data_IF_177260785582
#
_entry.id   IF_177260785582
#
_cell.length_a   1.000
_cell.length_b   1.000
_cell.length_c   1.000
_cell.angle_alpha   90.00
_cell.angle_beta   90.00
_cell.angle_gamma   90.00
#
_symmetry.space_group_name_H-M   'P 1'
#
loop_
_entity.id
_entity.type
_entity.pdbx_description
1 polymer ?
#
# COMPACT_ATOMS: atom_id res chain seq x y z
N UNK A 1 -14.17 11.78 16.95
CA UNK A 1 -14.28 11.16 16.21
C UNK A 1 -15.50 10.18 15.69
N UNK A 2 -16.12 9.71 15.05
CA UNK A 2 -17.31 8.93 15.01
C UNK A 2 -16.62 7.92 14.47
N UNK A 3 -16.91 6.62 14.60
CA UNK A 3 -16.06 5.40 13.99
C UNK A 3 -17.37 4.92 12.90
N UNK A 4 -16.39 4.69 12.03
CA UNK A 4 -17.06 3.92 10.48
C UNK A 4 -17.22 2.36 10.65
N UNK A 5 -18.62 2.19 10.51
CA UNK A 5 -18.58 0.70 11.22
C UNK A 5 -19.56 -0.01 9.59
N UNK A 6 -18.40 -0.77 8.53
CA UNK A 6 -18.85 -1.36 7.87
C UNK A 6 -18.96 -2.84 7.65
N UNK A 7 -20.14 -3.95 7.20
CA UNK A 7 -19.93 -5.19 6.78
C UNK A 7 -20.35 -5.78 5.31
N UNK A 8 -19.97 -6.63 5.20
CA UNK A 8 -20.28 -7.79 3.67
C UNK A 8 -19.90 -7.49 2.92
N UNK A 9 -20.79 -6.82 1.96
CA UNK A 9 -19.98 -6.61 0.34
C UNK A 9 -19.09 -5.40 0.36
N UNK A 10 -19.47 -4.47 1.57
CA UNK A 10 -19.38 -2.65 0.95
C UNK A 10 -17.78 -3.23 1.79
N UNK A 11 -17.24 -3.73 2.74
CA UNK A 11 -16.24 -4.26 3.25
C UNK A 11 -15.04 -4.51 2.33
N UNK A 12 -15.89 -5.98 1.80
CA UNK A 12 -14.94 -7.04 0.37
C UNK A 12 -14.86 -5.97 -0.69
N UNK A 13 -15.68 -5.12 -1.17
CA UNK A 13 -15.52 -3.65 -2.32
C UNK A 13 -14.19 -2.70 -1.84
N UNK A 14 -14.26 -2.67 -0.69
CA UNK A 14 -13.02 -1.89 -0.54
C UNK A 14 -11.64 -2.68 -0.12
N UNK A 15 -11.83 -4.11 0.54
CA UNK A 15 -10.33 -4.31 0.08
C UNK A 15 -10.41 -4.97 -1.23
N UNK A 16 -10.79 -4.79 -2.42
CA UNK A 16 -10.98 -4.83 -3.74
C UNK A 16 -9.93 -4.24 -4.24
N UNK A 17 -10.75 -2.57 -4.02
CA UNK A 17 -9.93 -1.41 -4.49
C UNK A 17 -8.76 -0.82 -3.92
N UNK A 18 -8.66 -1.33 -2.56
CA UNK A 18 -6.81 -1.16 -1.85
C UNK A 18 -5.74 -2.41 -2.35
N UNK A 19 -6.74 -3.49 -2.95
CA UNK A 19 -5.83 -4.46 -3.68
C UNK A 19 -5.28 -4.50 -5.08
N UNK A 20 -6.03 -3.66 -5.91
CA UNK A 20 -5.93 -3.41 -6.99
C UNK A 20 -4.97 -1.84 -7.18
N UNK A 21 -4.70 -1.32 -5.96
CA UNK A 21 -4.10 -0.38 -6.11
C UNK A 21 -2.70 -0.19 -5.66
N UNK A 22 -2.87 -1.47 -4.74
CA UNK A 22 -1.27 -2.28 -4.01
C UNK A 22 -0.35 -2.95 -5.34
N UNK A 23 -1.48 -3.67 -5.86
CA UNK A 23 -0.95 -4.47 -7.19
C UNK A 23 -0.45 -3.93 -8.30
N UNK A 24 -1.00 -2.99 -8.62
CA UNK A 24 -0.89 -1.65 -9.43
C UNK A 24 0.39 -1.10 -9.41
N UNK A 25 0.54 -0.57 -8.13
CA UNK A 25 1.93 0.02 -7.84
C UNK A 25 3.42 -0.37 -6.74
N UNK A 26 3.49 -2.01 -6.68
CA UNK A 26 3.88 -2.44 -5.91
C UNK A 26 4.31 -3.92 -6.71
N UNK A 27 3.52 -4.57 -7.21
CA UNK A 27 3.89 -5.64 -8.09
C UNK A 27 4.78 -5.11 -9.53
N UNK A 28 4.90 -4.16 -9.81
CA UNK A 28 5.79 -3.36 -11.03
C UNK A 28 7.60 -3.57 -10.44
N UNK A 29 7.47 -3.32 -8.91
CA UNK A 29 8.88 -3.51 -8.58
C UNK A 29 9.13 -4.86 -8.42
N UNK A 30 8.57 -6.07 -8.69
CA UNK A 30 8.73 -7.42 -8.67
C UNK A 30 9.92 -8.39 -9.54
N UNK A 31 10.65 -8.66 -9.17
CA UNK A 31 11.61 -9.44 -9.82
C UNK A 31 12.76 -8.77 -10.63
N UNK A 32 13.92 -9.23 -10.81
CA UNK A 32 14.88 -8.94 -11.27
C UNK A 32 14.68 -7.95 -12.46
N UNK A 33 13.41 -7.93 -13.46
CA UNK A 33 13.49 -6.78 -13.91
C UNK A 33 12.51 -6.21 -13.76
N UNK A 34 12.16 -5.52 -12.18
CA UNK A 34 10.91 -5.16 -12.01
C UNK A 34 11.85 -3.09 -12.28
N UNK A 35 10.55 -2.46 -12.68
CA UNK A 35 10.27 -1.17 -12.86
C UNK A 35 10.30 -0.28 -11.47
N UNK A 36 11.17 0.94 -11.84
CA UNK A 36 11.61 1.92 -11.08
C UNK A 36 10.04 2.61 -10.61
N UNK A 37 9.81 2.77 -9.25
CA UNK A 37 8.42 3.78 -8.77
C UNK A 37 8.88 4.85 -8.37
N UNK A 38 8.33 6.00 -8.37
CA UNK A 38 8.64 7.44 -7.66
C UNK A 38 7.58 7.50 -6.84
N UNK A 39 8.16 8.03 -5.18
CA UNK A 39 7.06 8.54 -4.39
C UNK A 39 7.58 9.83 -3.84
N UNK A 40 6.21 10.74 -3.78
CA UNK A 40 6.33 11.59 -3.63
C UNK A 40 6.63 12.11 -2.24
N UNK A 41 7.64 13.29 -1.96
CA UNK A 41 8.02 14.00 -0.36
C UNK A 41 7.53 14.67 0.28
N UNK A 42 7.17 15.07 0.88
CA UNK A 42 6.66 16.28 1.07
C UNK A 42 7.97 17.51 1.45
N UNK A 43 8.85 17.30 1.43
CA UNK A 43 10.05 18.09 1.15
C UNK A 43 11.50 17.20 0.52
N UNK A 44 12.29 18.00 -0.65
CA UNK A 44 13.31 17.79 -1.14
C UNK A 44 12.44 17.09 -2.32
N UNK A 45 13.06 15.96 -3.35
CA UNK A 45 13.09 15.61 -4.60
C UNK A 45 12.18 14.56 -4.20
N UNK A 46 11.87 13.60 -5.04
CA UNK A 46 10.79 12.56 -5.18
C UNK A 46 11.98 11.38 -5.17
N UNK A 47 11.24 10.25 -4.26
CA UNK A 47 12.49 9.23 -3.99
C UNK A 47 12.23 8.01 -5.09
N UNK A 48 13.17 7.52 -5.69
CA UNK A 48 12.66 7.12 -6.84
C UNK A 48 13.18 5.23 -6.11
N UNK A 49 12.39 4.33 -6.32
CA UNK A 49 12.88 3.55 -5.80
C UNK A 49 12.58 2.08 -6.58
N UNK A 50 13.28 0.88 -6.12
CA UNK A 50 12.47 -0.47 -7.01
C UNK A 50 12.12 -1.82 -5.64
N UNK A 51 12.40 -0.64 -4.43
CA UNK A 51 11.73 -1.55 -3.04
C UNK A 51 10.64 -1.68 -3.00
N UNK A 52 9.76 -2.75 -3.30
CA UNK A 52 8.51 -2.42 -2.72
C UNK A 52 7.94 -2.15 -1.33
N UNK A 53 8.49 -2.91 -0.40
CA UNK A 53 7.97 -2.26 0.91
C UNK A 53 8.33 -1.20 1.25
N UNK A 54 8.83 -0.15 0.75
CA UNK A 54 9.21 1.32 0.71
C UNK A 54 7.78 2.04 0.34
N UNK A 55 7.36 1.36 -1.08
CA UNK A 55 6.58 1.93 -2.02
C UNK A 55 5.21 1.42 -1.73
N UNK A 56 5.06 -0.04 -1.03
CA UNK A 56 4.00 -0.18 0.06
C UNK A 56 3.67 0.83 0.81
N UNK A 57 4.43 1.08 2.02
CA UNK A 57 4.34 2.19 3.19
C UNK A 57 4.24 4.11 2.44
N UNK A 58 4.73 4.46 1.08
CA UNK A 58 4.24 4.89 0.60
C UNK A 58 2.39 5.32 0.48
N UNK A 59 2.11 4.55 0.22
CA UNK A 59 0.33 4.23 0.11
C UNK A 59 -0.21 5.27 1.00
N UNK A 60 -0.97 6.41 0.92
CA UNK A 60 -1.84 6.77 1.63
C UNK A 60 -3.40 7.04 1.18
N UNK A 61 -3.97 6.41 1.23
CA UNK A 61 -5.43 6.84 0.83
C UNK A 61 -6.38 7.55 1.26
N UNK A 62 -7.06 8.71 1.02
CA UNK A 62 -7.84 9.71 1.50
C UNK A 62 -8.94 8.82 2.30
N UNK A 63 -9.67 7.89 2.41
CA UNK A 63 -10.69 7.55 2.69
C UNK A 63 -10.15 6.61 4.21
N UNK A 64 -10.74 6.60 5.28
CA UNK A 64 -10.24 5.86 6.15
C UNK A 64 -10.38 4.58 6.43
N UNK A 65 -11.08 4.15 5.85
CA UNK A 65 -11.57 3.07 5.77
C UNK A 65 -10.21 2.01 4.92
N UNK A 66 -10.05 2.98 3.58
CA UNK A 66 -8.80 2.25 2.45
C UNK A 66 -7.55 2.47 3.28
N UNK A 67 -7.60 3.20 4.64
CA UNK A 67 -6.28 3.56 4.41
C UNK A 67 -5.77 2.56 6.31
N UNK A 68 -6.78 2.38 6.31
CA UNK A 68 -6.84 1.27 7.48
C UNK A 68 -6.50 -0.33 6.98
N UNK A 69 -7.34 -0.24 5.50
CA UNK A 69 -6.87 -1.79 4.95
C UNK A 69 -5.12 -1.50 4.66
N UNK A 70 -4.95 -0.52 3.82
CA UNK A 70 -3.52 -0.33 3.67
C UNK A 70 -2.46 -0.60 4.73
N UNK A 71 -2.58 -0.42 6.23
CA UNK A 71 -1.96 -0.48 6.82
C UNK A 71 -2.07 -2.26 7.36
N UNK A 72 -3.38 -3.16 7.53
CA UNK A 72 -3.14 -4.00 7.38
C UNK A 72 -2.04 -4.41 6.31
N UNK A 73 -2.34 -4.08 5.02
CA UNK A 73 -1.44 -4.80 3.89
C UNK A 73 0.01 -4.78 4.42
N UNK A 74 0.41 -3.24 4.78
CA UNK A 74 1.72 -2.80 5.27
C UNK A 74 2.62 -3.70 6.46
N UNK A 75 1.54 -4.21 7.47
CA UNK A 75 1.96 -5.41 8.78
C UNK A 75 2.31 -6.37 8.28
N UNK A 76 1.37 -7.28 7.71
CA UNK A 76 1.21 -8.40 6.58
C UNK A 76 3.09 -8.06 5.80
N UNK A 77 3.17 -7.04 5.57
CA UNK A 77 4.62 -7.19 4.14
C UNK A 77 5.67 -7.16 5.44
N UNK A 78 5.63 -6.30 6.40
CA UNK A 78 6.63 -5.84 7.60
C UNK A 78 7.06 -7.41 7.99
N UNK A 79 5.96 -8.18 8.76
CA UNK A 79 6.32 -9.17 9.53
C UNK A 79 6.92 -10.39 8.56
N UNK A 80 6.70 -10.61 7.15
CA UNK A 80 7.04 -11.31 6.48
C UNK A 80 8.75 -10.95 6.01
N UNK A 81 8.77 -9.64 5.94
CA UNK A 81 10.42 -9.33 5.73
C UNK A 81 10.74 -9.43 6.87
N UNK A 82 11.11 -9.04 8.33
CA UNK A 82 11.29 -9.25 9.59
C UNK A 82 11.49 -10.79 9.76
N UNK A 83 11.14 -11.41 8.87
CA UNK A 83 11.39 -13.36 9.17
C UNK A 83 12.86 -13.45 7.71
N UNK A 84 13.30 -12.72 7.64
CA UNK A 84 14.32 -12.95 6.85
C UNK A 84 15.77 -12.50 7.17
#
# INVERSE_FOLDING_TARGET
>A
MANIVVSGEQLQEAFREVSTIVDSTVAVTAGPRGKTVGISKPYGGPEVTKDGYKVMKGIKPEKPLHAAIVNVFAQSCSQCNDKV
#
